data_IF_749036114092
#
_entry.id   IF_749036114092
#
_cell.length_a   1.000
_cell.length_b   1.000
_cell.length_c   1.000
_cell.angle_alpha   90.00
_cell.angle_beta   90.00
_cell.angle_gamma   90.00
#
_symmetry.space_group_name_H-M   'P 1'
#
loop_
_entity.id
_entity.type
_entity.pdbx_description
1 polymer ?
#
# COMPACT_ATOMS: atom_id res chain seq x y z
N UNK A 1 49.09 -4.77 44.18
CA UNK A 1 48.25 -4.45 43.32
C UNK A 1 48.17 -4.50 42.25
N UNK A 2 46.91 -5.45 41.51
CA UNK A 2 47.35 -5.21 39.78
C UNK A 2 46.35 -5.34 39.70
N UNK A 3 45.86 -3.92 38.98
CA UNK A 3 45.16 -2.89 38.05
C UNK A 3 44.86 -3.78 36.84
N UNK A 4 43.12 -4.18 36.69
CA UNK A 4 43.13 -4.78 35.72
C UNK A 4 42.77 -3.99 34.43
N UNK A 5 42.32 -4.03 33.15
CA UNK A 5 42.16 -3.02 32.47
C UNK A 5 40.41 -3.50 32.06
N UNK A 6 39.79 -2.45 32.45
CA UNK A 6 38.18 -2.76 31.86
C UNK A 6 38.49 -1.91 30.16
N UNK A 7 37.83 -3.49 29.61
CA UNK A 7 37.26 -3.53 28.25
C UNK A 7 36.16 -2.95 27.95
N UNK A 8 36.12 -1.39 27.61
CA UNK A 8 34.41 -1.15 26.75
C UNK A 8 34.36 -1.21 25.62
N UNK A 9 33.47 -2.58 25.92
CA UNK A 9 33.20 -2.91 24.69
C UNK A 9 31.86 -1.82 23.72
N UNK A 10 32.91 -1.04 22.96
CA UNK A 10 31.54 -0.24 21.92
C UNK A 10 30.72 -1.06 21.12
N UNK A 11 29.29 -1.20 21.75
CA UNK A 11 28.35 -1.75 21.04
C UNK A 11 27.92 -0.90 19.78
N UNK A 12 28.63 -1.29 18.62
CA UNK A 12 28.36 -1.05 17.20
C UNK A 12 26.93 -0.53 17.16
N UNK A 13 25.78 0.63 17.39
CA UNK A 13 24.76 0.83 17.08
C UNK A 13 24.88 0.46 15.86
N UNK A 14 24.22 -0.67 15.54
CA UNK A 14 23.98 -0.71 13.88
C UNK A 14 22.73 0.47 13.61
N UNK A 15 23.02 1.57 12.98
CA UNK A 15 21.74 2.24 12.67
C UNK A 15 21.26 1.23 11.52
N UNK A 16 20.03 0.77 12.00
CA UNK A 16 18.94 0.25 10.81
C UNK A 16 18.73 1.16 9.99
N UNK A 17 19.15 0.63 8.54
CA UNK A 17 18.14 1.81 7.81
C UNK A 17 16.87 1.10 7.96
N UNK A 18 16.21 2.64 7.86
CA UNK A 18 14.58 2.44 8.15
C UNK A 18 13.97 1.63 6.95
N UNK A 19 13.18 0.52 7.46
CA UNK A 19 12.36 -0.34 6.24
C UNK A 19 11.24 0.41 5.63
N UNK A 20 10.94 -0.35 5.23
CA UNK A 20 9.46 0.16 4.21
C UNK A 20 8.56 -1.26 4.63
N UNK A 21 8.17 -1.78 5.75
CA UNK A 21 7.79 -3.01 5.63
C UNK A 21 5.87 -3.11 5.19
N UNK A 22 5.50 -2.98 5.13
CA UNK A 22 3.87 -2.76 4.27
C UNK A 22 4.19 -1.66 3.34
N UNK A 23 2.62 -1.63 3.04
CA UNK A 23 2.14 -0.97 1.54
C UNK A 23 2.02 0.26 2.60
N UNK A 24 2.38 1.54 1.81
CA UNK A 24 2.40 2.60 2.30
C UNK A 24 3.04 3.07 3.34
N UNK A 25 4.38 2.41 3.97
CA UNK A 25 5.29 3.05 4.98
C UNK A 25 5.23 2.01 6.30
N UNK A 26 6.14 2.31 7.18
CA UNK A 26 5.75 1.50 8.13
C UNK A 26 4.46 1.84 9.22
N UNK A 27 3.79 3.13 8.89
CA UNK A 27 2.66 3.64 9.22
C UNK A 27 1.60 3.72 8.57
N UNK A 28 1.60 2.95 7.30
CA UNK A 28 0.40 2.75 6.54
C UNK A 28 0.06 4.04 6.06
N UNK A 29 0.55 5.49 5.81
CA UNK A 29 -0.35 6.42 5.48
C UNK A 29 0.40 7.18 4.60
N UNK A 30 1.21 6.60 4.24
CA UNK A 30 2.53 7.02 3.44
C UNK A 30 3.34 8.18 3.45
N UNK A 31 3.61 8.16 4.64
CA UNK A 31 4.89 8.92 4.96
C UNK A 31 6.07 8.38 5.26
N UNK A 32 7.70 8.39 4.56
CA UNK A 32 8.76 8.08 4.39
C UNK A 32 9.16 8.33 5.85
N UNK A 33 10.41 8.12 6.46
CA UNK A 33 10.79 8.46 8.04
C UNK A 33 11.76 10.09 7.49
N UNK A 34 11.89 10.90 8.38
CA UNK A 34 12.30 12.00 8.15
C UNK A 34 13.81 12.09 7.85
N UNK A 35 14.37 13.08 6.78
CA UNK A 35 15.66 13.20 5.89
C UNK A 35 16.34 12.90 5.47
N UNK A 36 15.27 11.98 4.26
CA UNK A 36 15.66 11.35 3.32
C UNK A 36 15.92 12.14 2.11
N UNK A 37 17.62 11.77 1.66
CA UNK A 37 18.11 12.76 0.48
C UNK A 37 17.97 12.21 -0.90
N UNK A 38 17.01 12.11 -1.70
CA UNK A 38 16.29 11.62 -2.49
C UNK A 38 16.56 12.83 -3.57
N UNK A 39 17.38 12.08 -4.94
CA UNK A 39 17.16 12.74 -5.82
C UNK A 39 15.70 13.47 -6.81
N UNK A 40 15.81 14.61 -7.10
CA UNK A 40 14.52 15.25 -7.88
C UNK A 40 14.35 14.66 -9.37
N UNK A 41 15.08 14.50 -10.20
CA UNK A 41 15.12 13.96 -11.11
C UNK A 41 16.26 12.76 -11.54
N UNK A 42 15.46 11.77 -12.06
CA UNK A 42 16.28 10.50 -12.56
C UNK A 42 15.93 9.76 -13.93
N UNK A 43 16.16 8.90 -14.52
CA UNK A 43 16.09 8.20 -15.88
C UNK A 43 16.96 6.64 -15.33
N UNK A 44 16.77 6.32 -16.54
CA UNK A 44 17.99 5.02 -16.79
C UNK A 44 19.24 5.22 -16.64
N UNK A 45 19.41 6.12 -17.10
CA UNK A 45 21.33 6.22 -17.35
C UNK A 45 21.53 7.90 -15.58
N UNK A 46 20.48 8.39 -15.41
CA UNK A 46 20.59 9.42 -14.28
C UNK A 46 20.03 8.58 -12.98
N UNK A 47 20.91 8.75 -11.71
CA UNK A 47 20.45 8.18 -10.39
C UNK A 47 19.58 7.41 -10.00
N UNK A 48 19.69 6.33 -11.24
CA UNK A 48 19.42 4.72 -10.88
C UNK A 48 20.65 3.76 -10.36
N UNK A 49 20.27 3.05 -9.60
CA UNK A 49 21.73 2.25 -8.73
C UNK A 49 21.63 1.12 -9.15
N UNK A 50 20.20 0.19 -9.74
CA UNK A 50 19.94 -0.57 -10.52
C UNK A 50 18.85 -0.93 -10.57
N UNK A 51 18.37 -1.61 -11.54
CA UNK A 51 17.41 -3.00 -12.21
C UNK A 51 17.01 -4.09 -12.44
N UNK A 52 16.30 -4.78 -12.11
CA UNK A 52 15.86 -5.67 -11.68
C UNK A 52 14.79 -6.23 -12.58
N UNK A 53 14.64 -7.04 -13.88
CA UNK A 53 13.83 -7.85 -14.02
C UNK A 53 13.10 -8.66 -12.90
N UNK A 54 11.67 -8.43 -13.06
CA UNK A 54 10.40 -9.22 -12.11
C UNK A 54 9.48 -10.11 -13.42
N UNK A 55 9.64 -11.53 -12.32
CA UNK A 55 8.88 -12.44 -13.19
C UNK A 55 7.08 -12.32 -12.86
N UNK A 56 6.78 -12.27 -13.71
CA UNK A 56 5.53 -12.60 -14.02
C UNK A 56 4.81 -11.15 -14.18
N UNK A 57 3.77 -10.82 -13.61
CA UNK A 57 3.20 -9.88 -13.52
C UNK A 57 1.95 -9.55 -12.10
N UNK A 58 2.45 -8.43 -11.65
CA UNK A 58 1.33 -7.89 -10.37
C UNK A 58 1.25 -6.39 -10.13
N UNK A 59 0.52 -5.93 -9.52
CA UNK A 59 -0.27 -4.53 -9.53
C UNK A 59 0.44 -4.14 -8.27
N UNK A 60 0.87 -5.21 -7.06
CA UNK A 60 1.22 -5.05 -5.14
C UNK A 60 2.83 -4.25 -5.55
N UNK A 61 2.78 -3.24 -4.97
CA UNK A 61 3.87 -2.54 -4.35
C UNK A 61 4.93 -3.26 -3.79
N UNK A 62 6.31 -2.69 -4.13
CA UNK A 62 7.65 -3.20 -3.16
C UNK A 62 7.48 -2.89 -1.86
N UNK A 63 7.88 -3.61 -0.78
CA UNK A 63 7.93 -3.96 0.51
C UNK A 63 9.83 -3.66 0.62
N UNK A 64 10.02 -2.98 1.89
CA UNK A 64 11.95 -3.63 2.32
C UNK A 64 11.66 -3.71 3.06
N UNK A 65 12.31 -4.70 3.56
CA UNK A 65 12.75 -5.28 4.63
C UNK A 65 14.12 -5.69 4.84
N UNK A 66 15.10 -5.15 5.75
CA UNK A 66 16.31 -5.68 5.99
C UNK A 66 17.22 -5.35 5.09
N UNK A 67 17.74 -6.17 4.30
CA UNK A 67 18.89 -6.15 3.29
C UNK A 67 17.52 -6.96 2.02
N UNK A 68 16.67 -6.64 1.99
CA UNK A 68 15.59 -7.33 1.31
C UNK A 68 14.61 -6.40 0.59
N UNK A 69 14.07 -6.34 -0.92
CA UNK A 69 12.89 -5.79 -1.36
C UNK A 69 12.19 -6.89 -1.44
N UNK A 70 11.14 -7.26 -1.46
CA UNK A 70 9.67 -7.92 -1.59
C UNK A 70 8.53 -7.61 -2.06
N UNK A 71 7.89 -8.31 -3.52
CA UNK A 71 7.10 -8.07 -3.79
C UNK A 71 6.34 -9.33 -3.90
N UNK A 72 4.72 -9.23 -4.68
CA UNK A 72 3.93 -10.34 -4.69
C UNK A 72 3.60 -10.22 -6.28
N UNK A 73 3.96 -11.04 -7.14
CA UNK A 73 3.54 -11.29 -7.96
C UNK A 73 2.82 -12.94 -8.36
N UNK A 74 2.24 -12.68 -10.15
CA UNK A 74 1.99 -13.93 -10.55
C UNK A 74 2.20 -14.24 -12.05
N UNK A 75 2.77 -15.90 -12.69
CA UNK A 75 3.44 -16.01 -13.48
C UNK A 75 1.89 -16.83 -14.37
N UNK A 76 1.04 -16.35 -15.10
CA UNK A 76 0.23 -16.64 -15.69
C UNK A 76 0.71 -18.30 -16.49
N UNK A 77 2.17 -18.33 -17.38
CA UNK A 77 1.95 -19.12 -18.47
C UNK A 77 2.25 -20.59 -17.40
N UNK A 78 3.18 -20.51 -16.10
CA UNK A 78 3.78 -21.55 -15.22
C UNK A 78 2.47 -21.79 -14.21
N UNK A 79 1.34 -21.29 -14.28
CA UNK A 79 0.08 -20.80 -13.37
C UNK A 79 0.37 -20.70 -11.50
N UNK A 80 1.85 -20.00 -11.79
CA UNK A 80 2.37 -19.71 -10.27
C UNK A 80 1.83 -18.80 -9.93
N UNK A 81 1.68 -18.27 -8.32
CA UNK A 81 1.43 -17.06 -7.59
C UNK A 81 2.73 -16.80 -6.54
N UNK A 82 3.57 -15.88 -6.34
CA UNK A 82 5.06 -15.90 -5.71
C UNK A 82 4.62 -14.67 -4.88
N UNK A 83 5.76 -14.87 -3.94
CA UNK A 83 6.58 -13.72 -3.18
C UNK A 83 8.07 -14.21 -4.08
N UNK A 84 8.96 -12.66 -4.78
CA UNK A 84 10.06 -12.44 -4.84
C UNK A 84 10.55 -11.54 -3.87
N UNK A 85 12.04 -11.91 -3.65
CA UNK A 85 12.98 -11.33 -3.17
C UNK A 85 14.04 -11.17 -3.73
N UNK A 86 14.31 -9.76 -3.62
CA UNK A 86 16.11 -9.42 -4.34
C UNK A 86 17.32 -8.40 -3.18
N UNK A 87 18.05 -8.58 -3.62
CA UNK A 87 18.79 -8.07 -2.62
C UNK A 87 18.84 -6.52 -2.71
N UNK A 88 18.67 -5.60 -1.78
CA UNK A 88 18.59 -4.11 -1.33
C UNK A 88 19.77 -3.45 -2.00
N UNK A 89 21.07 -4.32 -1.90
CA UNK A 89 21.52 -3.20 -2.60
C UNK A 89 21.98 -3.36 -4.13
N UNK A 90 21.77 -4.73 -4.36
CA UNK A 90 22.35 -4.51 -5.66
C UNK A 90 21.17 -5.49 -6.60
N UNK A 91 19.88 -5.55 -6.46
CA UNK A 91 18.48 -6.06 -6.70
C UNK A 91 18.95 -7.46 -7.54
N UNK A 92 19.88 -7.69 -7.16
CA UNK A 92 20.00 -9.51 -7.68
C UNK A 92 19.01 -10.61 -6.91
N UNK A 93 18.30 -11.40 -7.35
CA UNK A 93 17.14 -11.88 -6.72
C UNK A 93 17.67 -12.94 -6.06
N UNK A 94 17.26 -13.02 -4.77
CA UNK A 94 17.62 -13.77 -3.52
C UNK A 94 16.57 -15.21 -3.54
N UNK A 95 15.81 -15.06 -3.72
CA UNK A 95 14.62 -16.30 -3.55
C UNK A 95 13.65 -16.03 -4.33
N UNK A 96 13.12 -17.20 -4.46
CA UNK A 96 11.07 -17.13 -5.01
C UNK A 96 10.53 -18.18 -4.17
N UNK A 97 9.81 -17.96 -3.98
CA UNK A 97 8.59 -18.70 -2.97
C UNK A 97 7.41 -18.61 -3.91
N UNK A 98 6.93 -20.20 -4.38
CA UNK A 98 5.48 -20.39 -4.86
C UNK A 98 4.42 -20.50 -3.66
N UNK A 99 3.66 -19.55 -3.70
CA UNK A 99 2.64 -20.00 -2.80
C UNK A 99 1.64 -20.24 -3.16
N UNK A 100 1.38 -20.68 -4.52
CA UNK A 100 0.41 -20.95 -5.19
C UNK A 100 0.53 -21.41 -6.06
N UNK A 101 0.15 -22.81 -6.78
CA UNK A 101 0.30 -23.22 -7.89
C UNK A 101 -1.15 -24.11 -8.77
N UNK A 102 -1.52 -23.35 -9.76
CA UNK A 102 -2.64 -24.02 -10.10
C UNK A 102 -3.61 -22.88 -10.25
N UNK A 103 -5.46 -23.23 -10.25
CA UNK A 103 -6.35 -22.65 -10.23
C UNK A 103 -6.20 -20.43 -10.03
N UNK A 104 -5.68 -20.36 -11.03
CA UNK A 104 -5.47 -19.05 -11.18
C UNK A 104 -7.02 -18.57 -11.41
N UNK A 105 -7.08 -17.56 -11.07
CA UNK A 105 -8.66 -16.75 -11.49
C UNK A 105 -8.37 -16.06 -12.43
N UNK A 106 -9.48 -16.76 -14.11
CA UNK A 106 -9.59 -16.58 -15.31
C UNK A 106 -10.67 -15.34 -15.11
N UNK A 107 -11.59 -14.94 -14.28
CA UNK A 107 -12.66 -13.87 -14.37
C UNK A 107 -11.66 -12.28 -13.58
N UNK A 108 -12.55 -11.26 -14.05
CA UNK A 108 -12.05 -10.20 -13.49
C UNK A 108 -12.02 -9.07 -14.97
N UNK A 109 -11.11 -8.13 -14.32
CA UNK A 109 -11.28 -6.85 -15.20
C UNK A 109 -10.21 -6.72 -15.95
N UNK A 110 -10.05 -6.94 -17.45
CA UNK A 110 -9.05 -6.92 -18.57
C UNK A 110 -7.54 -6.74 -17.68
N UNK A 111 -7.50 -5.46 -16.83
CA UNK A 111 -6.32 -4.90 -16.38
C UNK A 111 -5.93 -5.42 -14.96
N UNK A 112 -6.88 -6.10 -13.88
CA UNK A 112 -6.54 -6.93 -12.78
C UNK A 112 -5.14 -7.73 -13.27
N UNK A 113 -4.64 -7.99 -12.13
CA UNK A 113 -3.38 -8.88 -12.19
C UNK A 113 -4.46 -9.61 -11.15
N UNK A 114 -3.29 -11.10 -11.03
CA UNK A 114 -3.58 -12.43 -10.18
C UNK A 114 -2.59 -12.21 -8.63
N UNK A 115 -1.57 -10.87 -8.78
CA UNK A 115 -1.20 -10.29 -7.35
C UNK A 115 -1.20 -8.98 -7.54
N UNK A 116 -2.11 -8.58 -6.80
CA UNK A 116 -2.53 -7.42 -6.46
C UNK A 116 -2.56 -6.56 -5.24
N UNK A 117 -2.32 -8.12 -4.26
CA UNK A 117 -2.23 -7.50 -2.71
C UNK A 117 -0.80 -7.04 -2.62
N UNK A 118 -0.35 -6.03 -1.47
CA UNK A 118 0.99 -6.23 -1.31
C UNK A 118 1.30 -7.08 -0.08
N UNK A 119 2.93 -7.97 -0.05
CA UNK A 119 3.45 -8.39 0.91
C UNK A 119 3.30 -7.07 2.28
N UNK A 120 3.39 -7.89 3.39
CA UNK A 120 3.56 -7.13 4.58
C UNK A 120 4.31 -7.69 5.60
N UNK A 121 4.74 -7.22 6.62
CA UNK A 121 6.18 -7.44 7.13
C UNK A 121 6.45 -7.15 8.85
N UNK A 122 6.48 -8.05 9.49
CA UNK A 122 6.86 -7.99 11.36
C UNK A 122 8.08 -7.77 11.51
N UNK A 123 8.86 -7.73 10.56
CA UNK A 123 9.85 -7.87 10.53
C UNK A 123 10.90 -9.08 11.18
N UNK A 124 9.97 -10.00 11.13
CA UNK A 124 10.42 -11.67 11.15
C UNK A 124 9.43 -13.00 10.25
N UNK A 125 8.41 -12.17 10.13
CA UNK A 125 7.55 -12.70 8.93
C UNK A 125 7.00 -12.25 8.05
N UNK A 126 6.73 -12.81 6.68
CA UNK A 126 6.15 -12.02 5.28
C UNK A 126 4.54 -12.71 5.55
N UNK A 127 3.70 -11.51 5.07
CA UNK A 127 2.23 -11.83 4.94
C UNK A 127 1.97 -11.33 3.32
N UNK A 128 0.71 -12.90 2.88
CA UNK A 128 0.71 -12.06 1.50
C UNK A 128 -0.68 -12.72 1.23
N UNK A 129 -1.40 -11.74 0.68
CA UNK A 129 -2.82 -12.47 -0.01
C UNK A 129 -2.60 -12.69 -1.32
N UNK A 130 -3.92 -14.21 -1.55
CA UNK A 130 -4.27 -14.20 -2.45
C UNK A 130 -5.19 -14.96 -3.02
N UNK A 131 -6.04 -14.44 -4.22
CA UNK A 131 -6.99 -14.90 -4.60
C UNK A 131 -6.44 -16.26 -5.20
N UNK A 132 -7.15 -17.49 -4.98
CA UNK A 132 -6.81 -18.64 -5.67
C UNK A 132 -7.98 -19.68 -5.21
N UNK A 133 -8.14 -19.85 -6.42
CA UNK A 133 -9.38 -21.59 -6.47
C UNK A 133 -10.96 -21.04 -5.85
N UNK A 134 -10.90 -19.86 -6.14
CA UNK A 134 -12.41 -19.23 -5.43
C UNK A 134 -12.23 -18.85 -4.15
N UNK A 135 -11.45 -18.58 -3.78
CA UNK A 135 -11.43 -18.09 -2.11
C UNK A 135 -9.84 -16.90 -1.64
N UNK A 136 -9.71 -16.63 -1.13
CA UNK A 136 -8.94 -15.64 -0.68
C UNK A 136 -8.07 -16.55 0.69
N UNK A 137 -6.49 -16.23 0.07
CA UNK A 137 -6.14 -16.98 1.33
C UNK A 137 -4.50 -16.64 1.79
N UNK A 138 -4.56 -15.91 3.04
CA UNK A 138 -3.16 -15.41 3.56
C UNK A 138 -2.29 -16.44 3.94
N UNK A 139 -1.09 -16.45 3.40
CA UNK A 139 0.11 -16.97 3.26
C UNK A 139 0.68 -16.34 4.47
N UNK A 140 1.73 -16.60 5.67
CA UNK A 140 3.13 -16.54 6.03
C UNK A 140 4.18 -17.34 5.76
N UNK A 141 5.11 -16.38 5.32
CA UNK A 141 6.63 -16.74 5.16
C UNK A 141 7.44 -16.25 6.17
N UNK A 142 8.50 -17.12 6.35
CA UNK A 142 9.67 -16.58 7.26
C UNK A 142 10.48 -15.79 5.89
N UNK A 143 11.42 -14.98 6.39
CA UNK A 143 12.67 -14.05 5.57
C UNK A 143 13.25 -14.88 4.60
N UNK A 144 13.42 -15.92 4.56
CA UNK A 144 13.71 -17.08 3.66
C UNK A 144 12.84 -17.53 2.34
N UNK A 145 12.04 -17.07 2.09
CA UNK A 145 10.59 -17.63 1.84
C UNK A 145 10.08 -18.92 1.75
N UNK A 146 9.95 -19.75 3.27
CA UNK A 146 9.73 -20.71 3.51
C UNK A 146 8.31 -20.58 4.07
N UNK A 147 7.40 -20.99 3.34
CA UNK A 147 5.67 -21.10 4.11
C UNK A 147 5.56 -21.76 5.24
N UNK A 148 5.49 -20.74 6.61
CA UNK A 148 4.86 -21.42 7.62
C UNK A 148 3.62 -21.59 7.93
N UNK A 149 2.87 -20.78 7.62
CA UNK A 149 1.37 -21.56 7.60
C UNK A 149 0.39 -20.59 6.24
N UNK A 150 -0.43 -21.39 5.86
CA UNK A 150 -1.72 -20.92 4.94
C UNK A 150 -2.99 -20.64 5.34
N UNK A 151 -3.84 -19.77 5.76
CA UNK A 151 -5.37 -19.49 6.16
C UNK A 151 -6.07 -19.75 4.75
N UNK A 152 -6.99 -20.47 4.47
CA UNK A 152 -8.32 -20.17 3.67
C UNK A 152 -8.92 -19.26 4.50
N UNK A 153 -9.37 -17.82 4.11
CA UNK A 153 -10.40 -17.33 4.84
C UNK A 153 -11.64 -16.97 4.56
N UNK A 154 -12.13 -17.04 3.49
CA UNK A 154 -13.16 -17.16 2.93
C UNK A 154 -13.35 -17.86 1.77
N UNK A 155 -14.46 -17.91 1.11
CA UNK A 155 -14.99 -18.03 -0.25
C UNK A 155 -14.64 -16.54 -0.90
N UNK A 156 -15.00 -16.65 -2.07
CA UNK A 156 -14.58 -15.19 -2.65
C UNK A 156 -15.52 -15.19 -4.19
N UNK A 157 -16.47 -14.27 -4.68
CA UNK A 157 -16.74 -14.47 -5.39
C UNK A 157 -16.31 -13.32 -6.75
N UNK A 158 -15.41 -13.26 -7.73
CA UNK A 158 -15.00 -12.21 -8.16
C UNK A 158 -16.08 -11.46 -9.12
N UNK A 159 -16.01 -9.96 -9.10
CA UNK A 159 -16.26 -9.18 -9.96
C UNK A 159 -14.93 -8.75 -10.65
N UNK A 160 -13.91 -7.98 -10.16
CA UNK A 160 -12.88 -7.05 -11.35
C UNK A 160 -11.69 -7.83 -10.85
N UNK A 161 -11.75 -8.24 -9.64
CA UNK A 161 -10.36 -9.08 -8.86
C UNK A 161 -10.79 -8.93 -7.97
N UNK A 162 -9.36 -8.92 -6.88
CA UNK A 162 -9.32 -8.94 -5.80
C UNK A 162 -7.67 -8.53 -5.29
N UNK A 163 -7.80 -7.34 -4.41
CA UNK A 163 -6.49 -6.09 -4.32
C UNK A 163 -6.07 -5.54 -3.22
N UNK A 164 -7.15 -6.13 -1.88
CA UNK A 164 -6.51 -5.78 -0.66
C UNK A 164 -5.61 -6.50 0.21
N UNK A 165 -4.59 -5.63 0.38
CA UNK A 165 -3.77 -6.01 1.30
C UNK A 165 -3.86 -6.53 2.47
N UNK A 166 -2.73 -7.39 3.39
CA UNK A 166 -2.86 -7.73 4.71
C UNK A 166 -2.54 -6.54 5.77
N UNK A 167 -2.73 -6.44 6.78
CA UNK A 167 -2.60 -5.58 7.42
C UNK A 167 -2.10 -5.88 9.04
N UNK A 168 -1.04 -5.44 9.67
CA UNK A 168 -0.36 -6.13 10.87
C UNK A 168 -0.94 -5.30 12.15
N UNK A 169 -1.52 -5.60 13.10
CA UNK A 169 -1.60 -4.93 14.47
C UNK A 169 -1.43 -5.75 15.64
N UNK A 170 -0.15 -5.71 15.92
CA UNK A 170 0.26 -6.27 16.90
C UNK A 170 0.20 -7.90 16.75
N UNK A 171 -0.36 -8.63 17.66
CA UNK A 171 -0.52 -10.10 17.05
C UNK A 171 -1.50 -10.76 15.88
N UNK A 172 -1.77 -9.48 15.92
CA UNK A 172 -3.37 -9.71 14.39
C UNK A 172 -2.93 -9.08 12.95
N UNK A 173 -3.07 -10.34 11.93
CA UNK A 173 -3.28 -10.03 10.72
C UNK A 173 -4.94 -9.77 10.38
N UNK A 174 -4.71 -8.47 10.03
CA UNK A 174 -6.19 -8.04 9.31
C UNK A 174 -6.24 -8.55 8.05
N UNK A 175 -7.44 -8.86 7.49
CA UNK A 175 -7.81 -9.70 6.46
C UNK A 175 -9.02 -8.87 5.59
N UNK A 176 -9.09 -8.04 4.99
CA UNK A 176 -10.53 -7.84 4.19
C UNK A 176 -10.78 -8.10 2.74
N UNK A 177 -12.03 -8.82 2.76
CA UNK A 177 -12.57 -9.82 1.66
C UNK A 177 -13.94 -9.51 1.38
N UNK A 178 -14.30 -8.41 1.06
CA UNK A 178 -15.40 -7.84 0.25
C UNK A 178 -15.90 -8.37 -0.71
N UNK A 179 -16.93 -8.74 -1.29
CA UNK A 179 -17.52 -9.60 -2.50
C UNK A 179 -19.03 -9.68 -2.67
N UNK A 180 -19.20 -9.96 -4.05
CA UNK A 180 -20.92 -10.11 -4.36
C UNK A 180 -21.48 -11.26 -3.34
N UNK A 181 -20.89 -11.86 -2.96
CA UNK A 181 -21.46 -13.43 -2.19
C UNK A 181 -21.40 -13.23 -0.95
N UNK A 182 -21.03 -11.77 -0.16
CA UNK A 182 -21.32 -11.70 1.07
C UNK A 182 -19.77 -11.55 2.02
N UNK A 183 -19.11 -10.30 1.94
CA UNK A 183 -17.55 -10.47 2.04
C UNK A 183 -17.56 -10.92 3.66
N UNK A 184 -16.16 -10.63 3.99
CA UNK A 184 -15.68 -11.02 5.80
C UNK A 184 -14.76 -9.69 5.60
N UNK A 185 -14.52 -9.21 6.92
CA UNK A 185 -13.02 -8.61 7.66
C UNK A 185 -13.01 -9.43 8.52
N UNK A 186 -11.76 -10.06 8.79
CA UNK A 186 -11.28 -11.15 9.40
C UNK A 186 -9.66 -10.48 10.22
N UNK A 187 -9.66 -10.95 10.95
CA UNK A 187 -8.23 -11.11 12.08
C UNK A 187 -7.96 -12.41 12.40
N UNK A 188 -6.45 -12.43 11.57
CA UNK A 188 -5.53 -14.07 12.21
C UNK A 188 -4.86 -13.71 12.91
N UNK A 189 -4.42 -14.42 14.13
CA UNK A 189 -3.31 -14.68 14.53
C UNK A 189 -1.84 -15.47 13.86
N UNK A 190 -1.00 -13.75 13.91
CA UNK A 190 0.12 -14.03 12.76
C UNK A 190 1.27 -15.06 13.20
N UNK A 191 0.87 -15.78 14.25
CA UNK A 191 1.86 -17.12 14.71
C UNK A 191 1.27 -18.35 13.90
N UNK A 192 -0.03 -18.28 14.24
CA UNK A 192 -0.82 -19.77 13.68
C UNK A 192 -1.74 -19.91 12.93
N UNK A 193 -1.95 -18.61 12.25
CA UNK A 193 -3.20 -18.37 10.99
C UNK A 193 -4.79 -18.32 11.58
N UNK A 194 -4.68 -18.71 12.68
CA UNK A 194 -5.99 -19.56 13.26
C UNK A 194 -6.41 -17.96 13.57
N UNK A 195 -7.82 -17.92 12.55
CA UNK A 195 -9.34 -17.07 12.86
C UNK A 195 -9.18 -16.73 13.78
N UNK A 196 -9.01 -15.32 14.73
CA UNK A 196 -9.24 -14.86 15.90
C UNK A 196 -10.94 -14.31 16.00
N UNK A 197 -11.02 -13.58 15.18
CA UNK A 197 -12.00 -13.17 15.31
C UNK A 197 -12.91 -12.93 13.43
N UNK A 198 -13.52 -12.73 13.24
CA UNK A 198 -14.56 -12.75 11.82
C UNK A 198 -16.11 -11.99 11.85
N UNK A 199 -16.00 -10.88 11.04
CA UNK A 199 -17.26 -9.93 10.96
C UNK A 199 -17.60 -10.41 9.48
N UNK A 200 -18.93 -10.24 9.13
CA UNK A 200 -19.65 -9.99 7.97
C UNK A 200 -19.77 -8.70 7.27
N UNK A 201 -19.86 -8.90 5.90
CA UNK A 201 -19.74 -7.97 5.17
C UNK A 201 -20.59 -7.77 4.39
N UNK A 202 -21.24 -6.66 3.87
CA UNK A 202 -21.82 -6.74 3.15
C UNK A 202 -21.96 -7.45 1.77
N UNK A 203 -23.03 -8.08 0.59
CA UNK A 203 -22.94 -8.78 -0.40
C UNK A 203 -22.70 -7.99 -1.06
N UNK A 204 -21.52 -6.93 -1.62
CA UNK A 204 -21.03 -6.04 -1.92
C UNK A 204 -19.63 -6.11 -2.24
N UNK A 205 -19.21 -5.55 -4.11
CA UNK A 205 -17.46 -5.93 -3.94
C UNK A 205 -17.37 -4.67 -4.04
N UNK A 206 -15.83 -4.72 -3.36
CA UNK A 206 -14.81 -3.81 -3.08
C UNK A 206 -13.55 -4.39 -2.69
N UNK A 207 -12.83 -3.34 -2.65
CA UNK A 207 -10.95 -3.40 -3.20
C UNK A 207 -10.24 -2.83 -2.10
N UNK A 208 -11.28 -2.05 -0.94
CA UNK A 208 -9.77 -1.07 -0.20
C UNK A 208 -9.21 -2.04 0.76
N UNK A 209 -8.23 -1.58 1.58
CA UNK A 209 -7.25 -2.25 2.34
C UNK A 209 -7.87 -1.50 3.49
N UNK A 210 -7.69 -2.23 4.82
CA UNK A 210 -8.21 -1.91 5.97
C UNK A 210 -7.06 -0.53 7.17
N UNK A 211 -7.67 0.76 6.66
CA UNK A 211 -6.44 1.28 7.62
C UNK A 211 -6.61 1.08 8.75
N UNK A 212 -5.46 1.16 9.45
CA UNK A 212 -4.74 1.11 10.79
C UNK A 212 -4.83 2.71 10.94
N UNK A 213 -5.59 3.48 12.12
CA UNK A 213 -5.76 5.20 12.54
C UNK A 213 -5.39 5.19 14.00
N UNK A 214 -4.84 5.77 14.67
CA UNK A 214 -4.90 6.67 15.72
C UNK A 214 -5.69 7.85 15.87
N UNK A 215 -6.76 7.76 16.31
CA UNK A 215 -7.74 9.20 16.08
C UNK A 215 -8.90 8.90 16.97
N UNK A 216 -9.26 10.23 18.00
CA UNK A 216 -9.61 10.37 18.95
C UNK A 216 -9.46 9.73 19.85
N UNK A 217 -7.91 9.62 20.22
CA UNK A 217 -7.56 8.39 21.56
C UNK A 217 -7.58 7.24 21.13
N UNK A 218 -8.04 6.67 20.38
CA UNK A 218 -8.64 4.92 19.98
C UNK A 218 -7.55 4.46 18.80
N UNK A 219 -7.24 3.42 18.37
CA UNK A 219 -6.69 2.88 17.76
C UNK A 219 -8.13 1.96 16.69
N UNK A 220 -7.72 2.17 15.63
CA UNK A 220 -9.30 1.64 14.69
C UNK A 220 -8.71 1.22 13.51
N UNK A 221 -9.47 0.22 13.01
CA UNK A 221 -9.33 -0.84 11.73
C UNK A 221 -10.34 0.51 11.12
N UNK A 222 -10.57 0.99 10.30
CA UNK A 222 -11.17 1.28 9.71
C UNK A 222 -10.90 1.02 7.86
N UNK A 223 -13.05 0.48 7.18
CA UNK A 223 -12.82 0.55 5.97
C UNK A 223 -13.70 0.74 5.41
N UNK A 224 -13.59 1.37 4.17
CA UNK A 224 -14.62 2.30 3.74
C UNK A 224 -15.15 1.42 2.32
N UNK A 225 -16.09 1.39 1.70
CA UNK A 225 -16.90 0.69 0.65
C UNK A 225 -18.14 0.05 0.95
N UNK A 226 -18.41 -0.57 0.09
CA UNK A 226 -19.97 -1.30 0.65
C UNK A 226 -20.88 -0.71 0.80
N UNK A 227 -20.92 1.25 0.62
CA UNK A 227 -21.86 2.16 0.68
C UNK A 227 -21.84 2.51 2.33
N UNK A 228 -20.96 2.34 3.45
CA UNK A 228 -20.34 2.55 4.06
C UNK A 228 -19.10 2.61 4.90
N UNK A 229 -18.90 3.46 5.93
CA UNK A 229 -17.68 3.68 6.56
C UNK A 229 -17.71 2.62 7.93
N UNK A 230 -16.85 1.57 8.35
CA UNK A 230 -17.06 1.24 9.19
C UNK A 230 -15.78 0.86 9.83
N UNK A 231 -15.65 0.92 11.09
CA UNK A 231 -14.51 1.04 12.20
C UNK A 231 -14.78 -0.02 12.81
N UNK A 232 -13.54 -0.78 13.34
CA UNK A 232 -13.28 -1.79 14.27
C UNK A 232 -12.44 -1.62 15.11
N UNK A 233 -12.87 -2.29 16.38
CA UNK A 233 -11.39 -2.91 17.00
C UNK A 233 -10.37 -3.99 16.53
N UNK A 234 -9.21 -3.70 16.35
CA UNK A 234 -8.37 -4.29 15.28
C UNK A 234 -8.09 -5.55 15.60
N UNK A 235 -7.81 -5.79 17.52
CA UNK A 235 -7.50 -6.99 18.51
C UNK A 235 -9.03 -8.09 18.71
N UNK A 236 -9.86 -7.23 18.27
CA UNK A 236 -11.18 -8.16 18.83
C UNK A 236 -12.51 -8.51 17.66
N UNK A 237 -12.01 -7.42 16.96
CA UNK A 237 -12.93 -7.04 15.35
C UNK A 237 -14.45 -6.28 15.85
N UNK A 238 -14.78 -6.12 17.03
CA UNK A 238 -15.81 -5.46 17.72
C UNK A 238 -15.63 -4.34 17.06
N UNK A 239 -17.01 -4.03 16.09
CA UNK A 239 -17.52 -2.79 15.67
C UNK A 239 -17.61 -1.73 16.70
N UNK A 240 -17.12 -0.72 16.22
CA UNK A 240 -16.80 0.51 17.31
C UNK A 240 -18.45 1.47 16.60
N UNK A 241 -17.74 1.86 15.27
CA UNK A 241 -19.17 2.05 14.95
C UNK A 241 -19.28 1.76 13.40
N UNK A 242 -20.17 2.78 12.48
CA UNK A 242 -20.40 2.61 11.23
C UNK A 242 -21.98 3.34 10.74
N UNK A 243 -21.15 4.05 9.74
CA UNK A 243 -22.25 5.30 8.92
C UNK A 243 -22.40 4.64 7.50
N UNK A 244 -23.58 5.27 7.21
CA UNK A 244 -23.60 5.35 5.58
C UNK A 244 -22.70 6.26 5.21
N UNK A 245 -22.14 6.08 3.51
CA UNK A 245 -21.23 6.83 3.40
C UNK A 245 -20.63 6.07 2.34
N UNK A 246 -19.17 6.93 2.17
CA UNK A 246 -18.60 6.65 0.80
C UNK A 246 -18.89 5.85 -0.28
N UNK A 247 -19.05 4.98 -1.28
CA UNK A 247 -19.03 4.59 -2.56
C UNK A 247 -19.44 2.94 -2.35
N UNK A 248 -19.74 2.62 -3.24
CA UNK A 248 -20.55 1.16 -3.54
C UNK A 248 -18.44 0.13 -3.44
N UNK A 249 -18.07 0.80 -4.33
CA UNK A 249 -16.57 0.42 -4.67
C UNK A 249 -15.62 1.77 -4.03
N UNK A 250 -14.43 1.17 -3.66
CA UNK A 250 -13.45 2.25 -3.81
C UNK A 250 -12.14 0.81 -3.36
N UNK A 251 -11.25 1.81 -3.48
CA UNK A 251 -9.45 1.05 -3.44
C UNK A 251 -8.97 1.67 -2.17
N UNK A 252 -9.47 2.97 -1.88
CA UNK A 252 -8.81 4.27 -0.94
C UNK A 252 -8.92 3.20 0.52
N UNK A 253 -7.52 3.26 0.98
CA UNK A 253 -6.95 3.14 2.44
C UNK A 253 -7.64 4.59 3.11
N UNK A 254 -8.26 4.87 4.72
CA UNK A 254 -8.29 5.33 5.59
C UNK A 254 -6.95 6.04 5.77
N UNK A 255 -7.26 7.39 6.17
CA UNK A 255 -5.59 8.07 6.83
C UNK A 255 -6.67 9.47 7.50
N UNK A 256 -5.66 9.69 8.39
CA UNK A 256 -6.08 10.60 9.65
C UNK A 256 -5.44 11.42 9.70
N UNK A 257 -5.78 12.97 10.65
CA UNK A 257 -5.53 13.82 11.29
C UNK A 257 -5.05 13.83 12.56
N UNK A 258 -5.75 12.68 12.96
CA UNK A 258 -5.75 12.36 14.48
C UNK A 258 -7.58 12.48 15.06
N UNK A 259 -8.28 13.64 14.60
CA UNK A 259 -9.70 14.16 15.13
C UNK A 259 -10.64 13.62 13.89
N UNK A 260 -10.18 13.50 12.61
CA UNK A 260 -10.61 13.23 11.27
C UNK A 260 -10.02 12.09 10.43
N UNK A 261 -11.25 11.29 9.71
CA UNK A 261 -10.85 10.06 9.23
C UNK A 261 -11.27 10.91 7.84
N UNK A 262 -10.64 10.28 6.36
CA UNK A 262 -10.42 10.73 5.17
C UNK A 262 -10.53 9.65 4.65
N UNK A 263 -11.16 9.62 3.61
CA UNK A 263 -11.95 8.60 2.59
C UNK A 263 -11.70 9.14 1.05
N UNK A 264 -12.06 8.09 0.29
CA UNK A 264 -12.50 8.35 -1.12
C UNK A 264 -13.14 7.57 -1.80
N UNK A 265 -13.53 7.38 -2.50
CA UNK A 265 -14.94 6.88 -3.47
C UNK A 265 -15.19 7.47 -4.81
N UNK A 266 -15.70 5.84 -5.84
CA UNK A 266 -15.67 6.56 -7.24
C UNK A 266 -16.80 5.85 -8.11
N UNK A 267 -17.25 4.80 -7.09
CA UNK A 267 -18.27 4.23 -8.06
C UNK A 267 -19.53 3.75 -7.11
N UNK A 268 -20.67 4.11 -7.74
CA UNK A 268 -20.97 4.69 -9.00
C UNK A 268 -21.25 6.51 -9.00
N UNK A 269 -20.49 6.89 -8.33
CA UNK A 269 -20.20 8.31 -7.92
C UNK A 269 -18.77 8.98 -7.65
N UNK A 270 -18.43 9.99 -8.05
CA UNK A 270 -17.47 10.56 -7.07
C UNK A 270 -17.74 11.03 -5.57
N UNK A 271 -16.75 10.54 -5.05
CA UNK A 271 -16.75 11.08 -3.49
C UNK A 271 -15.37 10.88 -2.63
N UNK A 272 -15.40 12.27 -2.24
CA UNK A 272 -14.31 12.49 -0.96
C UNK A 272 -14.89 12.78 0.37
N UNK A 273 -14.62 12.38 1.16
CA UNK A 273 -15.03 12.77 2.50
C UNK A 273 -13.94 12.89 3.28
N UNK A 274 -14.44 13.39 5.15
CA UNK A 274 -14.00 13.78 5.72
C UNK A 274 -15.20 13.13 7.12
N UNK A 275 -14.90 12.12 7.75
CA UNK A 275 -15.86 11.91 8.87
C UNK A 275 -15.51 12.39 10.51
N UNK A 276 -15.93 12.23 11.71
CA UNK A 276 -15.14 12.96 12.81
C UNK A 276 -14.96 11.48 13.32
N UNK A 277 -13.30 11.32 13.82
CA UNK A 277 -13.89 9.80 14.33
C UNK A 277 -13.57 9.81 15.37
N UNK A 278 -14.52 10.42 16.27
CA UNK A 278 -15.18 9.94 17.65
C UNK A 278 -16.32 8.77 17.55
N UNK A 279 -16.85 8.65 16.53
CA UNK A 279 -17.56 7.78 16.44
C UNK A 279 -19.22 8.21 16.24
N UNK A 280 -19.22 9.45 16.28
CA UNK A 280 -20.70 10.32 16.30
C UNK A 280 -21.38 9.95 15.04
N UNK A 281 -20.34 9.36 13.86
CA UNK A 281 -21.27 9.56 12.39
C UNK A 281 -21.20 10.54 11.91
N UNK A 282 -20.77 11.85 12.48
CA UNK A 282 -20.45 13.10 11.61
C UNK A 282 -19.51 12.95 10.54
N UNK A 283 -19.99 13.55 9.50
CA UNK A 283 -19.31 14.22 8.38
C UNK A 283 -18.92 15.49 8.52
N UNK A 284 -17.82 15.66 8.75
CA UNK A 284 -16.98 17.02 8.84
C UNK A 284 -17.31 17.83 7.75
N UNK A 285 -16.84 17.11 6.54
CA UNK A 285 -17.25 17.31 5.03
C UNK A 285 -17.13 16.68 3.81
N UNK A 286 -17.58 16.82 2.69
CA UNK A 286 -17.72 15.79 1.72
C UNK A 286 -17.38 16.13 0.39
N UNK A 287 -16.69 16.37 -0.77
CA UNK A 287 -16.85 17.12 -2.24
C UNK A 287 -17.23 15.73 -3.35
N UNK A 288 -17.01 16.39 -4.10
CA UNK A 288 -17.40 15.45 -5.33
C UNK A 288 -16.31 15.06 -6.31
N UNK A 289 -14.63 15.34 -5.15
CA UNK A 289 -13.66 14.73 -6.30
C UNK A 289 -13.24 13.36 -6.67
N UNK A 290 -13.16 12.69 -7.27
CA UNK A 290 -12.59 11.33 -7.86
C UNK A 290 -11.60 11.12 -7.05
N UNK A 291 -11.82 10.11 -5.64
CA UNK A 291 -10.51 9.45 -5.28
C UNK A 291 -10.41 8.51 -4.75
N UNK A 292 -10.85 7.07 -5.98
CA UNK A 292 -11.42 5.76 -5.86
C UNK A 292 -10.29 4.86 -6.00
N UNK A 293 -9.12 5.06 -6.60
CA UNK A 293 -8.06 3.92 -6.23
C UNK A 293 -6.79 4.88 -5.33
N UNK A 294 -6.36 5.95 -5.83
CA UNK A 294 -5.19 6.66 -4.80
C UNK A 294 -5.38 6.91 -3.47
N UNK A 295 -4.70 6.66 -2.27
CA UNK A 295 -5.32 6.93 -0.91
C UNK A 295 -4.52 8.43 -1.05
N UNK A 296 -4.91 9.07 0.01
CA UNK A 296 -4.34 10.74 0.28
C UNK A 296 -3.36 10.53 1.19
N UNK A 297 -2.34 11.72 1.76
CA UNK A 297 -1.62 11.88 2.39
C UNK A 297 -2.29 13.32 3.40
N UNK A 298 -2.19 13.03 5.00
CA UNK A 298 -2.53 14.25 5.41
C UNK A 298 -1.09 14.50 6.04
N UNK A 299 -0.93 16.46 6.17
CA UNK A 299 0.29 16.62 7.17
C UNK A 299 -0.28 17.79 7.44
N UNK A 300 0.17 18.53 8.41
CA UNK A 300 0.01 19.77 9.01
C UNK A 300 -1.21 20.14 8.90
N UNK A 301 -2.21 19.73 9.15
CA UNK A 301 -3.44 20.26 8.55
C UNK A 301 -4.59 20.21 7.44
N UNK A 302 -3.63 20.20 6.55
CA UNK A 302 -3.86 19.56 5.40
C UNK A 302 -3.94 18.29 4.45
N UNK A 303 -4.70 17.72 3.63
CA UNK A 303 -4.87 16.83 3.01
C UNK A 303 -4.41 16.69 1.56
N UNK A 304 -3.56 15.88 0.99
CA UNK A 304 -3.11 15.79 -0.35
C UNK A 304 -3.96 14.93 -0.75
N UNK A 305 -4.04 14.85 -2.28
CA UNK A 305 -4.37 13.92 -2.88
C UNK A 305 -4.06 13.95 -4.61
N UNK A 306 -3.86 12.95 -5.28
CA UNK A 306 -3.82 12.45 -6.54
C UNK A 306 -5.05 11.60 -7.22
N UNK A 307 -6.26 11.79 -7.68
CA UNK A 307 -6.75 11.26 -8.40
C UNK A 307 -6.82 10.44 -9.36
N UNK A 308 -7.47 9.65 -9.43
CA UNK A 308 -7.58 8.60 -10.30
C UNK A 308 -7.27 9.18 -12.24
N UNK A 309 -8.10 10.15 -12.57
CA UNK A 309 -7.63 10.81 -13.12
C UNK A 309 -7.27 11.89 -13.69
N UNK A 310 -6.26 12.17 -12.64
CA UNK A 310 -4.57 12.32 -12.98
C UNK A 310 -4.57 14.02 -12.52
N UNK A 311 -5.42 14.63 -11.93
CA UNK A 311 -5.49 16.00 -11.05
C UNK A 311 -4.48 15.57 -9.12
N UNK A 312 -3.74 16.28 -8.99
CA UNK A 312 -3.33 16.59 -7.19
C UNK A 312 -4.20 17.96 -6.86
N UNK A 313 -4.75 17.17 -5.91
CA UNK A 313 -5.50 18.84 -5.17
C UNK A 313 -4.91 18.95 -3.26
N UNK A 314 -5.10 19.71 -2.76
CA UNK A 314 -5.20 19.98 -1.54
C UNK A 314 -6.13 21.37 -0.83
N UNK A 315 -6.44 20.10 0.48
CA UNK A 315 -7.57 20.91 1.13
C UNK A 315 -7.40 21.03 2.31
N UNK A 316 -7.65 21.96 3.31
CA UNK A 316 -7.47 22.09 4.69
C UNK A 316 -8.65 21.19 5.30
N UNK A 317 -7.87 20.42 6.28
CA UNK A 317 -8.47 18.88 6.77
C UNK A 317 -9.66 19.07 7.74
N UNK A 318 -10.13 20.11 8.28
CA UNK A 318 -10.81 20.81 9.28
C UNK A 318 -12.15 21.44 8.06
N UNK A 319 -12.21 21.33 7.17
CA UNK A 319 -13.16 22.74 6.19
C UNK A 319 -13.40 21.48 4.96
N UNK A 320 -12.56 20.93 4.07
CA UNK A 320 -12.30 20.40 2.77
C UNK A 320 -12.42 21.78 2.18
N UNK A 321 -11.95 22.85 2.59
CA UNK A 321 -11.82 23.97 1.41
C UNK A 321 -10.58 23.93 0.55
N UNK A 322 -10.52 23.74 -0.39
CA UNK A 322 -9.95 23.66 -1.59
C UNK A 322 -8.67 24.60 -1.67
N UNK A 323 -7.81 23.94 -1.59
CA UNK A 323 -6.67 25.49 -1.55
C UNK A 323 -5.71 25.24 -2.89
N UNK A 324 -6.24 23.96 -3.69
CA UNK A 324 -5.46 24.61 -5.03
C UNK A 324 -5.68 22.43 -5.80
N UNK A 325 -5.99 22.91 -7.04
CA UNK A 325 -6.17 21.50 -7.68
C UNK A 325 -5.83 21.53 -9.32
N UNK A 326 -4.75 20.83 -9.83
CA UNK A 326 -3.90 20.89 -10.69
C UNK A 326 -3.78 19.42 -11.41
N UNK A 327 -3.82 19.91 -13.14
CA UNK A 327 -3.67 18.32 -13.78
C UNK A 327 -2.11 17.94 -13.57
N UNK A 328 -1.93 16.84 -13.18
CA UNK A 328 -0.42 16.27 -13.57
C UNK A 328 0.25 15.28 -14.46
N UNK A 329 -0.75 14.28 -14.56
CA UNK A 329 -0.55 13.26 -15.38
C UNK A 329 -2.28 12.97 -16.06
N UNK A 330 -2.19 11.74 -16.84
CA UNK A 330 -3.55 11.14 -17.31
C UNK A 330 -4.11 10.27 -16.18
N UNK A 331 -3.43 9.53 -15.78
CA UNK A 331 -4.20 8.30 -14.94
C UNK A 331 -3.34 7.76 -14.03
N UNK A 332 -3.61 7.71 -12.70
CA UNK A 332 -2.92 6.97 -11.61
C UNK A 332 -3.87 5.30 -10.89
N UNK A 333 -3.16 4.64 -10.40
CA UNK A 333 -3.17 3.38 -9.82
C UNK A 333 -2.68 3.55 -8.27
N UNK A 334 -1.35 3.81 -8.21
CA UNK A 334 -0.40 4.41 -7.24
C UNK A 334 -0.35 5.35 -6.40
N UNK A 335 -0.88 5.12 -4.98
CA UNK A 335 -1.02 6.27 -3.97
C UNK A 335 0.40 6.86 -4.08
N UNK A 336 0.02 8.32 -3.92
CA UNK A 336 1.19 9.29 -3.65
C UNK A 336 2.14 8.63 -2.23
N UNK A 337 2.74 9.13 -1.89
CA UNK A 337 4.25 8.99 -0.99
C UNK A 337 4.82 10.14 -0.63
N UNK A 338 4.71 10.29 0.50
CA UNK A 338 5.51 12.15 1.31
C UNK A 338 6.86 11.28 2.04
N UNK A 339 7.69 11.93 1.18
CA UNK A 339 9.68 12.25 2.20
C UNK A 339 9.75 13.88 2.07
N UNK A 340 10.04 14.00 3.63
CA UNK A 340 10.10 15.41 3.73
C UNK A 340 8.60 16.49 3.71
N UNK A 341 9.48 17.18 2.48
CA UNK A 341 8.37 18.34 1.65
C UNK A 341 7.87 17.59 0.66
N UNK A 342 8.25 16.83 0.08
CA UNK A 342 8.25 16.51 -1.63
C UNK A 342 6.80 15.09 -1.38
N UNK A 343 6.01 14.95 -2.69
CA UNK A 343 5.32 13.97 -2.68
C UNK A 343 5.22 13.62 -4.40
N UNK A 344 5.58 11.77 -4.14
CA UNK A 344 6.30 11.28 -4.83
C UNK A 344 4.63 10.13 -5.26
N UNK A 345 4.36 10.43 -6.50
CA UNK A 345 3.35 9.43 -7.46
C UNK A 345 4.04 9.20 -8.97
N UNK A 346 3.43 7.73 -8.74
CA UNK A 346 3.97 7.35 -10.05
C UNK A 346 2.73 7.13 -11.03
N UNK A 347 2.34 7.75 -12.02
CA UNK A 347 1.04 7.35 -13.51
C UNK A 347 1.00 5.79 -13.80
N UNK A 348 0.20 5.56 -14.36
CA UNK A 348 0.20 4.22 -14.82
C UNK A 348 0.56 4.11 -16.05
N UNK A 349 1.26 5.39 -17.17
CA UNK A 349 2.13 5.33 -17.91
C UNK A 349 3.66 5.64 -17.47
N UNK A 350 3.61 5.13 -15.93
CA UNK A 350 5.20 4.93 -15.55
C UNK A 350 5.88 6.17 -15.38
N UNK A 351 5.13 7.60 -15.48
CA UNK A 351 5.69 8.45 -14.85
C UNK A 351 5.65 8.94 -13.54
N UNK A 352 6.81 9.41 -12.97
CA UNK A 352 6.98 9.24 -11.63
C UNK A 352 6.76 10.57 -11.26
N UNK A 353 6.02 12.05 -10.55
CA UNK A 353 5.74 12.87 -10.46
C UNK A 353 6.12 13.60 -9.52
N UNK A 354 7.03 14.58 -8.86
CA UNK A 354 7.45 14.79 -7.74
C UNK A 354 7.05 15.90 -7.77
N UNK A 355 6.50 16.87 -6.60
CA UNK A 355 5.73 18.13 -6.13
C UNK A 355 6.07 18.29 -4.83
N UNK A 356 6.19 19.63 -4.42
CA UNK A 356 6.01 20.08 -3.09
C UNK A 356 4.81 20.13 -2.21
N UNK A 357 4.57 19.29 -0.97
CA UNK A 357 3.90 19.03 -0.35
C UNK A 357 3.19 20.58 0.50
N UNK A 358 2.89 21.49 -0.45
CA UNK A 358 2.67 22.94 0.34
C UNK A 358 1.58 23.30 -0.33
N UNK A 359 0.69 23.58 0.88
CA UNK A 359 -0.96 24.78 0.89
C UNK A 359 -0.52 25.71 -0.19
N UNK A 360 0.26 26.46 -0.46
CA UNK A 360 -0.01 27.74 -1.04
C UNK A 360 -0.01 27.46 -2.55
N UNK A 361 0.29 26.47 -3.57
CA UNK A 361 -0.04 26.59 -4.58
C UNK A 361 0.74 25.05 -5.29
N UNK A 362 0.31 24.83 -5.86
CA UNK A 362 0.61 23.33 -6.44
C UNK A 362 2.23 24.11 -7.11
N UNK A 363 3.53 22.79 -7.21
CA UNK A 363 4.40 23.20 -7.22
C UNK A 363 5.70 22.13 -8.05
N UNK A 364 4.93 21.82 -9.23
CA UNK A 364 5.62 20.29 -9.77
C UNK A 364 7.24 20.78 -9.62
N UNK A 365 8.18 19.76 -9.42
CA UNK A 365 9.76 19.77 -9.72
C UNK A 365 10.00 18.98 -10.79
N UNK A 366 9.21 17.86 -11.13
CA UNK A 366 9.63 16.92 -11.91
C UNK A 366 8.98 15.86 -12.32
N UNK A 367 9.10 15.49 -13.52
CA UNK A 367 8.47 13.88 -13.97
C UNK A 367 9.54 13.26 -14.60
N UNK A 368 9.55 12.09 -13.71
CA UNK A 368 10.69 10.94 -14.14
C UNK A 368 10.06 9.55 -14.91
N UNK A 369 10.14 9.12 -16.07
CA UNK A 369 9.70 8.28 -16.73
C UNK A 369 10.40 6.84 -16.63
N UNK A 370 10.42 5.30 -15.90
CA UNK A 370 10.70 4.57 -15.75
C UNK A 370 9.90 3.31 -16.14
N UNK A 371 9.68 2.92 -17.33
CA UNK A 371 9.06 1.75 -17.91
C UNK A 371 7.68 2.53 -18.50
N UNK A 372 7.01 2.13 -19.04
CA UNK A 372 5.55 2.76 -19.50
C UNK A 372 4.13 2.31 -19.19
N UNK A 373 4.28 1.34 -18.19
CA UNK A 373 2.80 0.95 -17.32
C UNK A 373 3.44 0.31 -15.73
N UNK A 374 2.24 0.98 -15.11
CA UNK A 374 2.91 1.29 -13.67
C UNK A 374 1.66 1.24 -12.89
N UNK A 375 1.29 0.13 -11.75
CA UNK A 375 0.03 0.35 -10.77
C UNK A 375 0.47 0.25 -9.72
N UNK A 376 1.78 0.54 -9.36
CA UNK A 376 2.23 0.21 -8.01
C UNK A 376 2.75 1.61 -7.35
N UNK A 377 2.67 2.12 -5.99
CA UNK A 377 2.87 2.88 -4.61
C UNK A 377 4.39 2.63 -4.90
N UNK A 378 5.49 3.75 -5.25
CA UNK A 378 6.80 3.77 -4.40
C UNK A 378 6.86 3.44 -3.01
N UNK A 379 8.16 2.51 -2.74
CA UNK A 379 8.29 2.54 -1.60
C UNK A 379 9.78 3.52 -1.03
N UNK A 380 9.84 4.34 -0.48
CA UNK A 380 10.79 4.97 0.16
C UNK A 380 11.72 5.37 1.43
N UNK A 381 12.76 4.37 1.56
CA UNK A 381 13.68 4.46 2.28
C UNK A 381 14.68 4.41 2.48
N UNK A 382 15.62 4.84 3.57
CA UNK A 382 17.44 4.58 3.47
C UNK A 382 17.63 5.34 1.93
N UNK A 383 17.40 7.04 1.65
CA UNK A 383 17.80 7.54 0.28
C UNK A 383 17.41 6.83 -0.41
N UNK A 384 16.22 6.11 -0.67
CA UNK A 384 16.28 5.48 -1.87
C UNK A 384 14.87 5.50 -2.15
N UNK A 385 14.33 5.66 -3.60
CA UNK A 385 12.88 4.85 -4.13
C UNK A 385 12.94 3.53 -4.91
N UNK A 386 12.22 2.71 -4.18
CA UNK A 386 12.02 1.51 -5.34
C UNK A 386 10.48 1.19 -5.65
N UNK A 387 10.53 1.41 -7.17
CA UNK A 387 9.61 1.68 -8.36
C UNK A 387 9.42 -0.07 -8.65
N UNK A 388 8.56 -0.39 -9.24
CA UNK A 388 7.86 -1.40 -9.92
C UNK A 388 7.08 -0.90 -11.14
N UNK A 389 7.63 -1.17 -12.39
CA UNK A 389 7.12 -0.69 -13.93
C UNK A 389 6.91 -1.53 -15.31
N UNK A 390 6.51 -1.99 -15.63
CA UNK A 390 6.79 -2.66 -16.61
C UNK A 390 7.32 -1.31 -17.96
N UNK A 391 8.08 -2.84 -19.37
CA UNK A 391 7.74 -2.42 -20.74
C UNK A 391 6.70 -2.85 -21.12
N UNK A 392 6.25 -2.59 -21.97
CA UNK A 392 4.78 -2.93 -22.97
C UNK A 392 5.14 -3.34 -23.89
N UNK A 393 6.38 -3.09 -24.72
CA UNK A 393 6.39 -3.47 -25.66
C UNK A 393 5.93 -4.80 -26.65
N UNK A 394 7.05 -5.47 -27.91
CA UNK A 394 6.40 -6.68 -27.92
C UNK A 394 5.87 -7.79 -26.77
N UNK A 395 7.06 -7.86 -26.47
CA UNK A 395 6.91 -8.93 -25.23
C UNK A 395 6.81 -8.00 -23.92
N UNK A 396 6.21 -7.79 -23.24
CA UNK A 396 6.04 -7.16 -21.96
C UNK A 396 6.77 -7.49 -20.32
N UNK A 397 7.73 -7.20 -20.35
CA UNK A 397 8.17 -7.31 -19.00
C UNK A 397 8.26 -6.01 -17.88
N UNK A 398 8.19 -6.98 -16.76
CA UNK A 398 8.07 -6.28 -15.61
C UNK A 398 9.40 -6.05 -15.00
N UNK A 399 9.64 -4.54 -14.19
CA UNK A 399 11.23 -4.28 -13.87
C UNK A 399 10.90 -3.98 -12.23
N UNK A 400 11.78 -4.09 -11.12
CA UNK A 400 11.92 -3.56 -10.11
C UNK A 400 13.17 -2.23 -10.18
N UNK A 401 13.16 -1.31 -9.90
CA UNK A 401 13.66 0.18 -10.07
C UNK A 401 14.38 0.32 -8.49
N UNK A 402 15.42 0.66 -8.74
CA UNK A 402 16.17 1.36 -7.06
C UNK A 402 16.58 2.88 -7.71
N UNK A 403 15.91 3.98 -7.17
CA UNK A 403 16.41 5.08 -7.32
C UNK A 403 16.90 5.77 -6.21
N UNK A 404 18.36 6.96 -6.38
CA UNK A 404 18.89 7.40 -5.60
C UNK A 404 19.76 8.32 -5.96
N UNK A 405 20.83 9.00 -5.03
CA UNK A 405 21.89 9.89 -5.40
C UNK A 405 22.98 9.06 -6.02
N UNK A 406 23.52 9.05 -7.05
CA UNK A 406 24.59 8.03 -7.64
C UNK A 406 25.94 8.80 -6.90
N UNK A 407 26.54 8.26 -6.00
CA UNK A 407 27.63 8.87 -5.49
C UNK A 407 28.96 9.17 -6.15
N UNK A 408 29.33 10.34 -6.28
CA UNK A 408 30.25 10.86 -7.20
C UNK A 408 31.47 10.35 -6.99
#
# INVERSE_FOLDING_TARGET
>A
MKIAPLLLAAFATSIFAADWPAWRGPTGDGHAAAGQKLPVKWSESENLIWKAAVRGRGHGSPIVVGDQVLLATADVETEEQLVLSFDRATGKSRWEAVVHRGNLNTKGHKISSQASSDVVSDGERLFVNFLNNGAIFTTALDLKGKQLWQRRVCDFQVHQGFGSSPVIYQNIVLVSADHRGGGKMTGLNKLSGEIVWQQDRPAVANYATPGIVNAAGKVQAVLAGCNKVESFDPLTGKKLWSIDGSTEETVVTAVTDGSRIFLGGGYPKNHTMAVEADGSGKIAWENVTRTYVPSMIVKNGHVFAVGDGGRAACWKSATGEELWSEKVDREFYGSPVMADSRIYVTSKGGVTSVFDATPEKFALLSQNQLGDESFSTPAICDNRIYLRSAKTGPTRQEYLWCVGESGK
#
